data_IF_125714259150
#
_entry.id   IF_125714259150
#
_cell.length_a   1.000
_cell.length_b   1.000
_cell.length_c   1.000
_cell.angle_alpha   90.00
_cell.angle_beta   90.00
_cell.angle_gamma   90.00
#
_symmetry.space_group_name_H-M   'P 1'
#
loop_
_entity.id
_entity.type
_entity.pdbx_description
1 polymer ?
#
# COMPACT_ATOMS: atom_id res chain seq x y z
N UNK A 1 3.74 8.28 -22.03
CA UNK A 1 3.28 9.20 -22.21
C UNK A 1 4.10 10.18 -23.45
N UNK A 2 5.20 10.08 -23.52
CA UNK A 2 5.86 10.79 -24.81
C UNK A 2 5.49 10.08 -26.04
N UNK A 3 4.90 8.81 -25.96
CA UNK A 3 4.47 8.05 -27.19
C UNK A 3 2.89 8.88 -27.37
N UNK A 4 2.18 9.23 -26.88
CA UNK A 4 1.13 9.39 -26.73
C UNK A 4 0.14 8.81 -25.89
N UNK A 5 0.73 7.80 -24.91
CA UNK A 5 -0.32 6.72 -24.23
C UNK A 5 -0.66 7.32 -23.15
N UNK A 6 -1.67 6.97 -22.43
CA UNK A 6 -2.11 7.66 -20.64
C UNK A 6 -2.19 6.82 -19.76
N UNK A 7 -1.48 6.51 -19.27
CA UNK A 7 -1.00 5.62 -17.79
C UNK A 7 -2.32 5.83 -17.40
N UNK A 8 -2.78 4.88 -16.79
CA UNK A 8 -4.54 4.85 -16.40
C UNK A 8 -4.39 4.86 -14.90
N UNK A 9 -2.59 4.60 -14.35
CA UNK A 9 -2.71 5.17 -13.03
C UNK A 9 -1.71 6.32 -13.13
N UNK A 10 -1.64 6.89 -13.95
CA UNK A 10 -0.24 7.78 -13.56
C UNK A 10 0.86 7.40 -13.36
N UNK A 11 1.91 8.46 -13.52
CA UNK A 11 3.15 8.41 -12.79
C UNK A 11 3.02 8.89 -11.27
N UNK A 12 3.66 7.79 -10.22
CA UNK A 12 3.65 8.60 -8.89
C UNK A 12 5.09 8.83 -8.29
N UNK A 13 5.54 8.11 -7.51
CA UNK A 13 6.82 8.42 -6.97
C UNK A 13 8.48 8.67 -7.89
N UNK A 14 8.55 6.99 -9.23
CA UNK A 14 9.23 7.12 -9.42
C UNK A 14 10.46 6.62 -8.76
N UNK A 15 10.44 6.42 -7.72
CA UNK A 15 11.25 5.55 -7.22
C UNK A 15 10.89 4.14 -6.11
N UNK A 16 10.18 3.10 -6.91
CA UNK A 16 9.58 1.66 -6.45
C UNK A 16 9.17 1.74 -5.45
N UNK A 17 8.27 2.86 -5.11
CA UNK A 17 7.99 2.99 -3.65
C UNK A 17 6.16 2.88 -3.87
N UNK A 18 5.14 3.25 -4.80
CA UNK A 18 3.98 3.58 -5.03
C UNK A 18 3.30 2.45 -5.77
N UNK A 19 3.83 1.87 -6.12
CA UNK A 19 3.59 0.90 -7.46
C UNK A 19 2.65 1.39 -8.83
N UNK A 20 2.20 2.63 -8.65
CA UNK A 20 1.92 3.41 -9.91
C UNK A 20 2.22 2.84 -11.35
N UNK A 21 3.43 2.71 -11.32
CA UNK A 21 4.48 2.26 -12.81
C UNK A 21 4.23 0.74 -12.96
N UNK A 22 3.53 -0.40 -12.28
CA UNK A 22 3.74 -1.75 -12.52
C UNK A 22 3.10 -2.51 -13.44
N UNK A 23 3.77 -3.20 -13.85
CA UNK A 23 3.87 -3.81 -15.45
C UNK A 23 4.38 -5.12 -16.06
N UNK A 24 2.94 -5.98 -16.69
CA UNK A 24 3.86 -7.11 -17.11
C UNK A 24 4.82 -6.62 -18.34
N UNK A 25 5.71 -7.65 -18.41
CA UNK A 25 6.52 -8.02 -19.83
C UNK A 25 7.58 -8.98 -20.01
N UNK A 26 7.32 -9.73 -21.21
CA UNK A 26 8.73 -10.72 -21.33
C UNK A 26 9.63 -9.92 -22.80
N UNK A 27 10.58 -10.46 -23.38
CA UNK A 27 11.68 -10.65 -23.96
C UNK A 27 11.41 -11.43 -25.15
N UNK A 28 11.69 -10.56 -26.23
CA UNK A 28 11.52 -11.91 -27.81
C UNK A 28 11.94 -13.11 -27.29
N UNK A 29 13.24 -13.06 -27.00
CA UNK A 29 13.51 -14.46 -26.73
C UNK A 29 13.12 -15.65 -25.57
N UNK A 30 12.16 -15.21 -24.42
CA UNK A 30 11.37 -15.63 -23.37
C UNK A 30 9.84 -15.88 -23.47
N UNK A 31 9.29 -16.29 -23.20
CA UNK A 31 8.06 -16.74 -23.60
C UNK A 31 7.27 -16.05 -21.97
N UNK A 32 8.43 -16.64 -21.16
CA UNK A 32 7.62 -16.20 -19.34
C UNK A 32 7.56 -14.76 -19.40
N UNK A 33 6.10 -14.30 -18.70
CA UNK A 33 6.26 -13.21 -17.85
C UNK A 33 6.76 -13.02 -16.95
N UNK A 34 7.25 -11.83 -16.86
CA UNK A 34 7.98 -10.91 -15.84
C UNK A 34 7.10 -9.60 -15.46
N UNK A 35 7.51 -9.70 -14.27
CA UNK A 35 6.81 -8.42 -12.90
C UNK A 35 7.71 -7.48 -12.89
N UNK A 36 7.52 -6.20 -13.25
CA UNK A 36 8.07 -5.46 -12.78
C UNK A 36 7.72 -3.65 -12.60
N UNK A 37 8.46 -2.89 -11.73
CA UNK A 37 7.64 -1.56 -11.97
C UNK A 37 8.81 -1.03 -12.94
N UNK A 38 7.99 -0.14 -13.82
CA UNK A 38 8.90 0.79 -14.75
C UNK A 38 9.66 1.62 -14.95
N UNK A 39 9.50 2.51 -13.35
CA UNK A 39 10.54 3.28 -13.06
C UNK A 39 11.76 2.99 -12.18
N UNK A 40 11.91 1.36 -11.84
CA UNK A 40 12.94 1.17 -12.06
C UNK A 40 13.64 -0.44 -12.86
N UNK A 41 12.69 -0.14 -13.83
CA UNK A 41 13.28 -1.58 -14.85
C UNK A 41 14.50 -0.92 -15.77
N UNK A 42 15.36 -1.43 -16.38
CA UNK A 42 16.12 -1.10 -17.54
C UNK A 42 15.20 -1.06 -19.02
N UNK A 43 14.75 -0.60 -19.96
CA UNK A 43 14.23 -1.10 -21.35
C UNK A 43 15.50 -1.70 -21.77
N UNK A 44 15.05 -3.17 -22.43
CA UNK A 44 16.01 -3.96 -23.56
C UNK A 44 15.76 -3.90 -24.50
N UNK A 45 16.23 -4.19 -25.94
CA UNK A 45 15.76 -4.58 -26.94
C UNK A 45 14.73 -5.84 -27.18
N UNK A 46 14.00 -5.67 -28.06
CA UNK A 46 12.80 -6.69 -27.96
C UNK A 46 11.97 -7.39 -26.71
N UNK A 47 11.82 -5.98 -25.88
CA UNK A 47 10.68 -6.30 -24.75
C UNK A 47 9.39 -5.92 -25.12
N UNK A 48 8.56 -6.28 -24.99
CA UNK A 48 7.24 -6.78 -24.86
C UNK A 48 6.33 -6.37 -23.80
N UNK A 49 6.09 -5.08 -23.93
CA UNK A 49 5.23 -4.48 -22.59
C UNK A 49 3.18 -4.57 -22.42
N UNK A 50 3.42 -5.15 -21.39
CA UNK A 50 1.60 -4.80 -21.28
C UNK A 50 1.58 -4.05 -19.80
N UNK A 51 0.75 -3.17 -20.60
CA UNK A 51 -0.32 -1.55 -20.07
C UNK A 51 -1.04 -2.77 -18.97
N UNK A 52 -0.56 -2.81 -17.92
CA UNK A 52 -1.68 -3.37 -16.81
C UNK A 52 -3.08 -2.87 -16.69
N UNK A 53 -4.66 -3.37 -17.58
CA UNK A 53 -5.34 -2.76 -17.03
C UNK A 53 -5.66 -2.42 -15.54
N UNK A 54 -6.27 -1.19 -15.49
CA UNK A 54 -6.87 -1.07 -14.72
C UNK A 54 -7.95 -2.37 -14.19
N UNK A 55 -7.57 -3.13 -13.12
CA UNK A 55 -8.65 -3.94 -12.54
C UNK A 55 -9.60 -3.09 -12.25
N UNK A 56 -10.88 -2.93 -12.50
CA UNK A 56 -11.82 -2.62 -12.02
C UNK A 56 -12.28 -3.42 -10.80
N UNK A 57 -11.61 -3.89 -10.55
CA UNK A 57 -12.21 -4.89 -8.58
C UNK A 57 -12.78 -3.52 -8.09
N UNK A 58 -14.08 -3.53 -8.18
CA UNK A 58 -14.85 -2.97 -7.26
C UNK A 58 -14.17 -3.06 -6.25
N UNK A 59 -13.81 -1.63 -5.48
CA UNK A 59 -13.01 -1.52 -4.27
C UNK A 59 -14.10 -1.65 -3.81
N UNK A 60 -14.48 -2.60 -2.37
CA UNK A 60 -15.65 -2.93 -1.44
C UNK A 60 -15.66 -1.09 -0.97
N UNK A 61 -16.40 -0.46 -0.21
CA UNK A 61 -17.07 0.44 0.56
C UNK A 61 -17.61 -0.20 1.96
N UNK A 62 -16.57 -0.14 2.62
CA UNK A 62 -17.34 -0.25 4.12
C UNK A 62 -16.79 0.72 5.34
N UNK A 63 -17.84 0.69 6.53
CA UNK A 63 -17.35 1.38 7.22
C UNK A 63 -16.48 0.43 8.38
N UNK A 64 -15.25 0.61 8.91
CA UNK A 64 -14.77 0.13 9.84
C UNK A 64 -15.31 -0.27 11.29
N UNK A 65 -16.12 1.54 11.76
CA UNK A 65 -16.94 1.24 13.13
C UNK A 65 -17.88 0.23 12.96
N UNK A 66 -18.49 -0.01 11.72
CA UNK A 66 -19.85 -0.80 11.59
C UNK A 66 -19.31 -2.55 11.67
N UNK A 67 -18.08 -2.83 11.28
CA UNK A 67 -17.65 -4.00 11.08
C UNK A 67 -17.22 -4.67 12.32
N UNK A 68 -17.92 -6.01 12.22
CA UNK A 68 -17.54 -7.20 13.15
C UNK A 68 -15.99 -7.93 12.72
N UNK A 69 -15.17 -7.92 13.93
CA UNK A 69 -13.78 -8.24 13.97
C UNK A 69 -14.00 -9.90 13.90
N UNK A 70 -14.27 -10.44 12.87
CA UNK A 70 -14.44 -12.06 12.65
C UNK A 70 -14.01 -12.21 11.09
N UNK A 71 -14.04 -13.19 11.10
CA UNK A 71 -13.28 -14.00 9.55
C UNK A 71 -14.25 -13.74 8.81
N UNK A 72 -15.97 -13.63 9.25
CA UNK A 72 -17.10 -13.41 8.10
C UNK A 72 -16.62 -11.54 7.64
N UNK A 73 -16.21 -10.92 8.34
CA UNK A 73 -15.88 -9.24 7.03
C UNK A 73 -15.25 -9.66 5.44
N UNK A 74 -14.15 -10.29 6.38
CA UNK A 74 -13.50 -11.25 4.70
C UNK A 74 -14.27 -11.48 3.57
N UNK A 75 -14.97 -12.43 4.02
CA UNK A 75 -16.06 -12.93 2.75
C UNK A 75 -17.18 -12.68 2.85
N UNK A 76 -17.74 -10.98 3.60
CA UNK A 76 -18.40 -10.63 3.56
C UNK A 76 -18.01 -9.31 1.70
N UNK A 77 -16.88 -8.99 2.08
CA UNK A 77 -16.61 -7.63 1.26
C UNK A 77 -15.51 -8.02 0.23
N UNK A 78 -14.73 -9.66 0.65
CA UNK A 78 -14.06 -9.90 -0.64
C UNK A 78 -14.83 -11.52 -0.43
N UNK A 79 -16.21 -11.90 -1.35
CA UNK A 79 -16.18 -13.47 -1.37
C UNK A 79 -15.53 -14.07 -2.13
N UNK A 80 -14.40 -13.63 -3.16
CA UNK A 80 -13.79 -14.14 -4.21
C UNK A 80 -12.54 -15.25 -3.29
N UNK A 81 -11.90 -14.70 -2.31
CA UNK A 81 -11.06 -15.43 -1.76
C UNK A 81 -11.21 -16.89 -0.82
N UNK A 82 -12.46 -17.45 -0.95
CA UNK A 82 -12.70 -18.74 -1.42
C UNK A 82 -12.74 -19.61 -2.34
N UNK A 83 -12.51 -18.92 -3.43
CA UNK A 83 -11.92 -19.39 -4.75
C UNK A 83 -10.52 -19.50 -4.55
N UNK A 84 -10.05 -19.52 -3.73
CA UNK A 84 -8.36 -19.51 -3.81
C UNK A 84 -7.91 -20.75 -3.86
N UNK A 85 -7.39 -21.40 -5.03
CA UNK A 85 -6.55 -23.14 -5.18
C UNK A 85 -5.08 -22.63 -4.83
N UNK A 86 -4.55 -21.87 -3.65
CA UNK A 86 -3.14 -21.85 -3.32
C UNK A 86 -2.54 -22.28 -4.18
N UNK A 87 -2.18 -21.63 -5.86
CA UNK A 87 -1.22 -22.18 -6.93
C UNK A 87 0.49 -21.15 -6.34
N UNK A 88 -0.34 -20.34 -5.47
CA UNK A 88 1.71 -19.43 -5.11
C UNK A 88 1.44 -18.72 -6.36
N UNK A 89 1.05 -18.32 -7.26
CA UNK A 89 0.87 -17.19 -8.66
C UNK A 89 1.17 -15.81 -7.90
N UNK A 90 0.24 -15.65 -6.93
CA UNK A 90 0.27 -13.58 -6.45
C UNK A 90 1.82 -13.55 -5.48
N UNK A 91 2.04 -14.62 -4.40
CA UNK A 91 3.22 -14.37 -4.19
C UNK A 91 4.46 -14.91 -5.18
N UNK A 92 4.82 -15.15 -6.06
CA UNK A 92 5.69 -14.90 -7.22
C UNK A 92 5.70 -13.77 -8.20
N UNK A 93 4.65 -13.04 -7.83
CA UNK A 93 4.06 -11.81 -8.62
C UNK A 93 4.51 -10.83 -7.57
N UNK A 94 4.63 -10.64 -6.64
CA UNK A 94 4.59 -9.61 -5.52
C UNK A 94 6.41 -8.93 -5.82
N UNK A 95 6.15 -7.61 -6.33
CA UNK A 95 7.47 -7.05 -6.87
C UNK A 95 8.38 -6.61 -4.87
N UNK A 96 7.75 -6.79 -3.60
CA UNK A 96 8.03 -6.64 -2.88
C UNK A 96 8.71 -8.19 -1.83
N UNK A 97 8.20 -8.72 -2.63
CA UNK A 97 8.61 -10.25 -2.02
C UNK A 97 7.81 -10.87 -0.86
N UNK A 98 6.08 -10.44 -0.91
CA UNK A 98 5.83 -10.55 0.05
C UNK A 98 5.61 -12.30 0.21
N UNK A 99 4.78 -12.63 0.74
CA UNK A 99 4.03 -14.08 0.93
C UNK A 99 2.69 -13.90 0.95
N UNK A 100 1.83 -13.10 -0.30
CA UNK A 100 0.43 -12.64 -0.61
C UNK A 100 -0.19 -13.61 -0.26
N UNK A 101 0.01 -15.46 -1.03
CA UNK A 101 -0.88 -16.82 -0.62
C UNK A 101 -1.14 -16.73 0.39
N UNK A 102 -0.05 -17.00 1.76
CA UNK A 102 -0.52 -16.82 2.74
C UNK A 102 -0.99 -16.02 3.55
N UNK A 103 -0.95 -15.05 3.43
CA UNK A 103 -2.14 -13.92 4.28
C UNK A 103 -3.55 -13.90 3.21
N UNK A 104 -3.25 -14.74 2.34
CA UNK A 104 -4.92 -14.91 1.77
C UNK A 104 -5.88 -16.04 2.71
N UNK A 105 -4.63 -17.01 2.84
CA UNK A 105 -4.92 -18.41 3.99
C UNK A 105 -5.49 -17.74 5.37
N UNK A 106 -4.46 -16.97 5.58
CA UNK A 106 -4.63 -16.48 6.68
C UNK A 106 -6.18 -15.84 7.07
N UNK A 107 -6.40 -15.00 6.22
CA UNK A 107 -7.85 -14.05 6.08
C UNK A 107 -9.16 -15.13 6.18
N UNK A 108 -8.32 -16.67 5.10
CA UNK A 108 -9.91 -17.27 5.52
C UNK A 108 -9.49 -18.18 6.75
N UNK A 109 -8.98 -17.73 7.36
CA UNK A 109 -9.28 -18.45 8.73
C UNK A 109 -9.38 -17.53 9.76
N UNK A 110 -9.13 -16.23 9.71
CA UNK A 110 -9.83 -14.87 10.18
C UNK A 110 -8.70 -14.43 11.41
N UNK A 111 -7.19 -14.89 10.60
CA UNK A 111 -5.89 -14.06 11.53
C UNK A 111 -5.58 -13.07 11.09
N UNK A 112 -6.17 -11.82 11.40
CA UNK A 112 -6.21 -10.80 11.28
C UNK A 112 -4.26 -10.12 11.15
N UNK A 113 -4.00 -10.64 12.54
CA UNK A 113 -2.68 -10.63 13.11
C UNK A 113 -1.57 -10.95 11.70
N UNK A 114 -1.80 -12.01 11.32
CA UNK A 114 -0.76 -13.05 10.28
C UNK A 114 -1.27 -12.14 9.41
N UNK A 115 -2.30 -11.72 8.96
CA UNK A 115 -2.62 -10.55 7.44
C UNK A 115 -1.40 -9.41 7.32
N UNK A 116 -1.82 -8.42 8.65
CA UNK A 116 -1.47 -7.50 8.57
C UNK A 116 0.28 -7.36 8.62
N UNK A 117 0.51 -8.47 9.82
CA UNK A 117 1.97 -9.03 9.50
C UNK A 117 2.92 -9.17 8.22
N UNK A 118 2.30 -10.07 7.28
CA UNK A 118 2.48 -10.31 5.99
C UNK A 118 2.48 -9.42 4.98
N UNK A 119 1.23 -8.48 4.91
CA UNK A 119 1.13 -7.29 4.09
C UNK A 119 1.39 -6.42 4.48
N UNK A 120 2.38 -6.06 5.85
CA UNK A 120 2.70 -4.54 5.83
C UNK A 120 3.24 -3.50 4.79
N UNK A 121 4.18 -4.11 4.01
CA UNK A 121 4.86 -3.95 3.15
C UNK A 121 3.96 -3.33 1.60
N UNK A 122 2.87 -3.83 1.81
CA UNK A 122 2.43 -3.73 0.15
C UNK A 122 2.00 -2.50 0.04
N UNK A 123 2.68 -2.29 -1.02
CA UNK A 123 2.35 -1.02 -2.10
C UNK A 123 1.02 -1.25 -2.91
N UNK A 124 0.60 -1.21 -2.75
CA UNK A 124 -1.19 -2.07 -3.59
C UNK A 124 -0.66 -1.42 -5.22
N UNK A 125 0.41 -2.28 -5.59
CA UNK A 125 0.23 -2.63 -7.13
C UNK A 125 -0.53 -2.93 -8.00
N UNK A 126 -0.98 -4.01 -7.23
CA UNK A 126 -1.96 -4.95 -8.33
C UNK A 126 -1.41 -5.98 -9.34
N UNK A 127 -0.55 -6.24 -8.81
CA UNK A 127 -0.09 -6.92 -10.41
C UNK A 127 0.06 -8.87 -9.47
N UNK A 128 -0.29 -8.75 -8.28
CA UNK A 128 -0.74 -10.41 -7.65
C UNK A 128 -2.69 -10.74 -8.27
N UNK A 129 -3.22 -9.61 -7.93
CA UNK A 129 -4.54 -9.22 -8.52
C UNK A 129 -5.16 -10.00 -9.75
N UNK A 130 -4.27 -9.41 -10.63
CA UNK A 130 -3.96 -9.53 -12.41
C UNK A 130 -3.30 -11.20 -12.57
N UNK A 131 -2.77 -11.45 -11.85
CA UNK A 131 -1.76 -12.71 -12.48
C UNK A 131 -2.74 -14.06 -11.35
N UNK A 132 -3.99 -13.20 -11.00
CA UNK A 132 -4.69 -14.52 -10.15
C UNK A 132 -5.76 -15.63 -10.88
N UNK A 133 -5.38 -16.62 -11.39
CA UNK A 133 -6.57 -16.93 -12.25
C UNK A 133 -7.91 -17.51 -11.25
N UNK A 134 -8.55 -16.79 -9.71
CA UNK A 134 -9.44 -16.51 -8.92
C UNK A 134 -9.99 -15.58 -8.85
N UNK A 135 -9.36 -14.55 -9.58
CA UNK A 135 -9.40 -13.28 -9.56
C UNK A 135 -9.81 -12.50 -8.23
N UNK A 136 -9.28 -12.93 -7.34
CA UNK A 136 -9.34 -12.21 -6.13
C UNK A 136 -8.26 -10.76 -6.29
N UNK A 137 -8.59 -9.87 -5.30
CA UNK A 137 -8.09 -8.59 -4.89
C UNK A 137 -7.05 -8.85 -3.49
N UNK A 138 -6.35 -9.13 -3.90
CA UNK A 138 -5.66 -9.62 -2.55
C UNK A 138 -4.87 -8.53 -1.50
N UNK A 139 -4.33 -7.31 -2.67
CA UNK A 139 -4.13 -6.26 -2.17
C UNK A 139 -5.08 -5.41 -1.79
N UNK A 140 -6.61 -5.69 -1.79
CA UNK A 140 -7.59 -4.92 -0.70
C UNK A 140 -7.93 -5.72 0.08
N UNK A 141 -7.81 -6.76 0.32
CA UNK A 141 -8.17 -8.23 1.40
C UNK A 141 -6.80 -8.00 2.44
N UNK A 142 -5.54 -7.85 2.18
CA UNK A 142 -4.62 -7.32 3.14
C UNK A 142 -5.26 -6.04 3.61
N UNK A 143 -5.42 -4.52 2.68
CA UNK A 143 -5.74 -3.54 3.29
C UNK A 143 -7.05 -3.41 4.46
N UNK A 144 -7.90 -4.31 4.38
CA UNK A 144 -8.93 -4.98 4.95
C UNK A 144 -8.27 -5.58 6.58
N UNK A 145 -7.71 -6.01 6.33
CA UNK A 145 -7.05 -6.85 7.38
C UNK A 145 -6.32 -5.99 8.07
N UNK A 146 -5.40 -5.34 7.77
CA UNK A 146 -4.66 -4.41 8.41
C UNK A 146 -5.30 -3.31 9.13
N UNK A 147 -6.55 -2.71 8.52
CA UNK A 147 -7.31 -2.07 9.12
C UNK A 147 -8.32 -2.39 10.22
N UNK A 148 -8.67 -3.74 10.00
CA UNK A 148 -9.10 -4.37 11.53
C UNK A 148 -8.42 -4.80 12.58
N UNK A 149 -7.38 -4.94 11.84
CA UNK A 149 -6.18 -5.30 13.36
C UNK A 149 -5.56 -4.37 13.72
N UNK A 150 -5.41 -3.23 12.93
CA UNK A 150 -4.83 -2.21 13.62
C UNK A 150 -6.18 -1.58 14.93
N UNK A 151 -7.15 -1.54 14.47
CA UNK A 151 -8.28 -0.93 14.89
C UNK A 151 -8.74 -1.75 16.32
N UNK A 152 -9.40 -3.11 16.15
CA UNK A 152 -9.44 -4.11 17.37
C UNK A 152 -8.49 -4.99 18.06
N UNK A 153 -7.56 -5.18 17.49
CA UNK A 153 -6.42 -6.25 17.80
C UNK A 153 -5.00 -5.77 18.24
N UNK A 154 -4.83 -4.02 18.07
CA UNK A 154 -3.77 -3.79 18.80
C UNK A 154 -4.46 -2.38 19.73
N UNK A 155 -3.89 -2.48 21.12
CA UNK A 155 -4.09 -1.55 22.11
C UNK A 155 -4.04 -0.36 21.60
N UNK A 156 -4.71 0.76 21.94
CA UNK A 156 -4.36 2.61 21.56
C UNK A 156 -3.30 2.68 22.23
N UNK A 157 -2.21 3.71 21.28
CA UNK A 157 -1.15 4.32 21.65
C UNK A 157 -1.82 5.43 21.92
N UNK A 158 -0.85 5.45 23.81
CA UNK A 158 -1.43 6.28 25.22
C UNK A 158 -0.44 7.53 24.21
N UNK A 159 0.42 7.55 23.73
CA UNK A 159 0.88 9.22 23.04
C UNK A 159 0.31 9.71 22.53
N UNK A 160 -0.46 8.73 21.13
CA UNK A 160 -1.26 9.09 20.74
C UNK A 160 -2.54 9.99 20.99
N UNK A 161 -3.14 9.44 22.06
CA UNK A 161 -4.31 10.00 22.87
C UNK A 161 -4.04 11.44 23.50
N UNK A 162 -2.74 11.09 24.10
CA UNK A 162 -1.77 12.52 25.02
C UNK A 162 -1.79 13.45 23.81
N UNK A 163 -1.27 13.00 22.58
CA UNK A 163 -1.18 14.29 21.56
C UNK A 163 -2.56 14.92 21.08
N UNK A 164 -3.69 13.84 20.89
CA UNK A 164 -5.00 14.38 20.40
C UNK A 164 -4.99 15.26 21.56
N UNK A 165 -5.16 14.93 22.96
CA UNK A 165 -5.84 16.05 23.60
C UNK A 165 -4.99 17.49 23.84
N UNK A 166 -3.50 17.74 23.66
CA UNK A 166 -3.01 18.56 23.51
C UNK A 166 -3.49 19.43 22.51
N UNK A 167 -3.71 18.82 20.86
CA UNK A 167 -4.32 19.48 20.33
C UNK A 167 -5.23 20.02 20.72
N UNK A 168 -6.59 19.14 20.99
CA UNK A 168 -7.53 19.74 21.38
C UNK A 168 -7.80 20.68 22.44
N UNK A 169 -6.48 20.67 23.53
CA UNK A 169 -6.40 22.32 24.03
C UNK A 169 -5.57 23.25 23.75
N UNK A 170 -5.49 23.28 22.32
CA UNK A 170 -4.95 24.45 21.50
C UNK A 170 -3.33 24.76 22.04
N UNK A 171 -2.68 23.84 22.68
CA UNK A 171 -1.30 23.66 23.44
C UNK A 171 -0.69 24.01 22.19
N UNK A 172 -0.75 24.17 21.08
CA UNK A 172 0.68 24.92 19.85
C UNK A 172 0.30 25.98 19.21
N UNK A 173 -1.44 26.41 19.40
CA UNK A 173 -1.62 27.22 18.56
C UNK A 173 -0.97 28.72 18.75
N UNK A 174 -0.63 29.30 20.17
CA UNK A 174 0.61 30.04 20.29
C UNK A 174 1.95 30.29 19.50
N UNK A 175 2.00 29.09 19.60
CA UNK A 175 3.78 28.45 18.35
C UNK A 175 3.78 28.53 17.15
N UNK A 176 2.33 28.19 15.90
CA UNK A 176 2.03 28.17 15.14
C UNK A 176 1.88 29.53 14.64
N UNK A 177 0.49 30.64 15.64
CA UNK A 177 0.22 31.60 15.19
C UNK A 177 2.07 32.70 14.91
N UNK A 178 2.52 32.21 16.17
CA UNK A 178 4.07 32.97 15.74
C UNK A 178 4.79 32.57 14.68
N UNK A 179 5.12 31.43 14.35
CA UNK A 179 5.85 30.77 13.29
C UNK A 179 5.04 31.34 12.01
N UNK A 180 3.73 31.56 11.72
CA UNK A 180 3.60 32.14 10.59
C UNK A 180 3.23 33.44 10.21
N UNK A 181 3.80 34.15 11.39
CA UNK A 181 4.08 35.45 11.06
C UNK A 181 5.77 35.85 10.79
N UNK A 182 6.36 34.48 10.66
CA UNK A 182 7.97 35.08 10.39
C UNK A 182 7.88 35.36 9.12
N UNK A 183 9.14 35.72 8.58
CA UNK A 183 9.64 36.05 7.36
C UNK A 183 10.77 34.86 6.36
N UNK A 184 10.28 34.47 5.28
CA UNK A 184 10.90 33.21 4.83
C UNK A 184 12.39 33.02 5.62
N UNK A 185 13.30 33.88 5.70
CA UNK A 185 14.33 34.01 5.97
C UNK A 185 15.19 33.54 7.40
N UNK A 186 13.89 33.89 8.00
CA UNK A 186 13.98 33.40 9.74
C UNK A 186 13.53 31.94 9.92
N UNK A 187 12.76 31.90 9.26
CA UNK A 187 11.96 30.22 9.09
C UNK A 187 13.10 29.52 8.96
N UNK A 188 14.52 29.60 7.80
CA UNK A 188 15.36 28.93 6.97
C UNK A 188 16.53 29.12 8.44
N UNK A 189 16.43 30.00 9.35
CA UNK A 189 17.05 29.86 10.11
C UNK A 189 17.34 28.82 10.95
N UNK A 190 15.79 29.10 11.69
CA UNK A 190 15.28 28.26 12.42
C UNK A 190 15.08 26.77 12.33
N UNK A 191 14.76 26.50 11.12
CA UNK A 191 14.83 24.65 10.76
C UNK A 191 16.02 24.40 10.41
N UNK A 192 17.36 25.35 10.21
CA UNK A 192 18.88 24.91 9.95
C UNK A 192 19.44 24.78 11.38
N UNK A 193 19.03 25.44 12.39
CA UNK A 193 18.95 25.04 13.69
C UNK A 193 18.54 23.41 14.48
N UNK A 194 17.26 23.36 13.78
CA UNK A 194 16.91 22.33 14.47
C UNK A 194 17.06 21.12 13.83
N UNK A 195 18.05 21.34 12.79
CA UNK A 195 18.79 20.00 11.97
C UNK A 195 19.89 19.71 12.59
N UNK A 196 20.67 20.70 12.76
CA UNK A 196 21.66 21.04 13.55
C UNK A 196 21.71 19.90 15.09
N UNK A 197 20.59 20.35 15.58
CA UNK A 197 20.40 19.87 17.16
C UNK A 197 19.95 18.46 16.95
N UNK A 198 19.54 17.72 15.58
CA UNK A 198 19.20 16.15 15.61
C UNK A 198 20.36 15.52 15.26
N UNK A 199 21.52 15.80 14.83
CA UNK A 199 22.72 15.66 14.15
C UNK A 199 23.19 14.95 15.16
N UNK A 200 22.99 15.43 16.80
CA UNK A 200 24.00 15.85 17.61
C UNK A 200 23.31 14.14 18.73
N UNK A 201 22.31 13.63 18.40
CA UNK A 201 21.72 12.31 18.82
C UNK A 201 21.76 10.75 17.68
#
# INVERSE_FOLDING_TARGET
EYAGYRFIRSCGCRAGFCGACSTIYRTENDYRLKTAMACQTRVEDGMYLVQIPFSPAQKAIYDIENEQYTVNVFLKHYPEIARCVSCNTCTKACPQDLEVMDYIQAALRGDFKRVAELSFDCIQCGLCAVRCPAEIVQYDVAQLGRRMYGKYGLPREENVEKRVKEIEKSKYSSEFDRIMKLEIDELKRIYVEQQKKREVY
#
